data_IF_037201583938
#
_entry.id   IF_037201583938
#
_cell.length_a   1.000
_cell.length_b   1.000
_cell.length_c   1.000
_cell.angle_alpha   90.00
_cell.angle_beta   90.00
_cell.angle_gamma   90.00
#
_symmetry.space_group_name_H-M   'P 1'
#
loop_
_entity.id
_entity.type
_entity.pdbx_description
1 polymer ?
#
# COMPACT_ATOMS: atom_id res chain seq x y z
N UNK A 1 -7.78 9.33 33.40
CA UNK A 1 -6.81 8.84 32.70
C UNK A 1 -8.03 8.83 31.27
N UNK A 2 -8.44 8.89 30.52
CA UNK A 2 -9.23 8.76 29.62
C UNK A 2 -9.36 6.94 29.33
N UNK A 3 -10.71 6.79 29.25
CA UNK A 3 -11.35 5.10 29.04
C UNK A 3 -10.60 4.76 27.52
N UNK A 4 -10.23 5.04 26.52
CA UNK A 4 -9.88 5.31 25.41
C UNK A 4 -8.67 4.73 25.39
N UNK A 5 -7.76 5.70 26.14
CA UNK A 5 -6.29 5.65 26.19
C UNK A 5 -5.85 4.28 27.32
N UNK A 6 -6.84 3.75 28.24
CA UNK A 6 -6.35 2.50 28.71
C UNK A 6 -6.42 1.58 28.09
N UNK A 7 -8.28 1.64 27.45
CA UNK A 7 -8.03 0.78 26.70
C UNK A 7 -7.10 0.16 25.20
N UNK A 8 -6.66 1.29 24.82
CA UNK A 8 -6.09 1.56 23.70
C UNK A 8 -4.67 0.36 23.80
N UNK A 9 -4.00 0.98 25.39
CA UNK A 9 -2.66 0.80 25.90
C UNK A 9 -3.19 -1.30 26.23
N UNK A 10 -4.10 -1.61 26.97
CA UNK A 10 -4.45 -2.96 27.01
C UNK A 10 -3.94 -3.82 26.15
N UNK A 11 -5.07 -3.19 24.65
CA UNK A 11 -4.75 -3.73 23.24
C UNK A 11 -3.91 -4.04 23.02
N UNK A 12 -2.86 -2.84 23.05
CA UNK A 12 -1.71 -2.88 22.24
C UNK A 12 -0.91 -3.63 23.01
N UNK A 13 -1.03 -4.02 24.66
CA UNK A 13 -0.49 -4.90 24.99
C UNK A 13 -0.64 -6.62 24.56
N UNK A 14 -1.77 -6.47 24.03
CA UNK A 14 -2.66 -7.89 24.41
C UNK A 14 -2.15 -8.40 22.97
N UNK A 15 -2.19 -7.50 21.54
CA UNK A 15 -2.47 -7.69 20.19
C UNK A 15 -1.18 -7.68 19.69
N UNK A 16 -0.37 -6.41 20.35
CA UNK A 16 0.82 -6.17 19.25
C UNK A 16 2.31 -6.36 19.44
N UNK A 17 2.40 -6.55 21.27
CA UNK A 17 3.44 -6.97 22.19
C UNK A 17 3.71 -8.17 21.28
N UNK A 18 5.27 -8.58 21.52
CA UNK A 18 5.69 -9.79 20.86
C UNK A 18 4.89 -10.35 19.92
N UNK A 19 4.24 -9.54 18.69
CA UNK A 19 3.64 -10.25 17.90
C UNK A 19 4.18 -10.17 16.81
N UNK A 20 5.15 -10.69 16.11
CA UNK A 20 6.38 -10.45 14.79
C UNK A 20 5.46 -10.47 13.76
N UNK A 21 3.77 -11.16 13.69
CA UNK A 21 3.36 -10.70 12.38
C UNK A 21 2.81 -9.32 12.46
N UNK A 22 2.41 -8.64 13.52
CA UNK A 22 2.23 -6.83 13.54
C UNK A 22 3.55 -6.34 13.45
N UNK A 23 4.42 -6.80 13.82
CA UNK A 23 5.98 -6.04 13.96
C UNK A 23 6.03 -6.11 12.25
N UNK A 24 6.05 -7.16 11.65
CA UNK A 24 6.51 -7.36 10.35
C UNK A 24 5.56 -6.28 9.22
N UNK A 25 4.19 -6.05 9.50
CA UNK A 25 3.40 -4.85 8.94
C UNK A 25 3.64 -4.02 9.34
N UNK A 26 3.91 -3.15 10.29
CA UNK A 26 4.26 -2.02 10.74
C UNK A 26 5.61 -1.67 9.93
N UNK A 27 6.54 -2.58 10.28
CA UNK A 27 7.84 -2.54 9.35
C UNK A 27 7.80 -2.15 8.16
N UNK A 28 7.10 -2.44 7.58
CA UNK A 28 6.87 -2.51 6.05
C UNK A 28 6.05 -0.76 5.52
N UNK A 29 5.14 -0.98 6.31
CA UNK A 29 4.43 0.45 6.15
C UNK A 29 5.22 1.67 6.60
N UNK A 30 6.28 1.74 7.53
CA UNK A 30 6.96 2.50 8.20
C UNK A 30 8.13 2.69 7.24
N UNK A 31 9.06 1.77 6.64
CA UNK A 31 9.74 1.38 5.74
C UNK A 31 9.62 2.46 4.25
N UNK A 32 8.42 1.82 3.88
CA UNK A 32 7.61 2.01 2.53
C UNK A 32 7.81 4.15 3.21
N UNK A 33 7.33 4.60 3.97
CA UNK A 33 6.90 5.77 3.60
C UNK A 33 8.24 6.30 4.41
N UNK A 34 9.28 5.87 5.27
CA UNK A 34 10.48 6.38 4.91
C UNK A 34 11.09 6.88 4.29
N UNK A 35 11.17 5.66 2.73
CA UNK A 35 11.52 5.79 1.30
C UNK A 35 10.87 6.61 0.65
N UNK A 36 9.48 6.73 1.03
CA UNK A 36 8.52 7.84 -0.07
C UNK A 36 9.06 9.35 0.31
N UNK A 37 9.63 9.60 1.52
CA UNK A 37 9.74 10.59 1.99
C UNK A 37 11.15 10.93 1.78
N UNK A 38 11.55 10.16 2.49
CA UNK A 38 13.31 10.30 2.32
C UNK A 38 13.97 10.29 1.22
N UNK A 39 13.71 9.69 -0.15
CA UNK A 39 13.18 9.77 -2.06
C UNK A 39 12.66 11.57 -2.01
N UNK A 40 11.73 11.83 -1.75
CA UNK A 40 11.42 13.27 -1.33
C UNK A 40 12.49 14.53 -1.03
N UNK A 41 13.20 14.27 -0.10
CA UNK A 41 13.97 14.66 0.53
C UNK A 41 15.29 15.10 0.22
N UNK A 42 15.65 13.91 -0.52
CA UNK A 42 16.72 13.58 -1.35
C UNK A 42 17.89 13.67 -0.76
N UNK A 43 17.64 12.43 0.61
CA UNK A 43 18.22 12.27 1.42
C UNK A 43 19.20 10.46 1.34
N UNK A 44 18.45 9.93 0.44
CA UNK A 44 18.83 8.39 0.23
C UNK A 44 19.64 8.61 -0.96
N UNK A 45 19.94 9.57 -1.59
CA UNK A 45 21.02 9.46 -2.74
C UNK A 45 22.70 10.05 -2.61
N UNK A 46 23.36 9.29 -2.77
CA UNK A 46 24.78 9.58 -2.53
C UNK A 46 25.17 10.72 -3.50
N UNK A 47 25.47 11.60 -2.65
CA UNK A 47 25.93 12.99 -2.75
C UNK A 47 26.93 13.33 -2.98
N UNK A 48 28.05 14.18 -3.95
CA UNK A 48 29.03 14.93 -3.87
C UNK A 48 28.86 15.73 -3.44
N UNK A 49 29.59 16.67 -2.20
CA UNK A 49 30.12 18.19 -1.71
C UNK A 49 30.98 18.70 -2.20
N UNK A 50 31.02 19.95 -2.08
CA UNK A 50 31.52 21.25 -2.81
C UNK A 50 32.35 21.72 -1.43
N UNK A 51 31.89 21.73 -0.21
CA UNK A 51 32.65 22.23 0.55
C UNK A 51 32.13 20.87 2.06
N UNK A 52 32.98 21.10 3.38
CA UNK A 52 32.54 20.48 4.35
C UNK A 52 31.51 20.97 5.08
N UNK A 53 30.53 22.17 5.10
CA UNK A 53 29.65 22.74 5.64
C UNK A 53 28.61 22.45 5.18
N UNK A 54 28.35 22.33 3.60
CA UNK A 54 27.46 21.44 3.03
C UNK A 54 27.12 19.74 3.63
N UNK A 55 28.20 19.86 3.16
CA UNK A 55 28.57 18.02 3.53
C UNK A 55 27.80 17.87 5.17
N UNK A 56 28.15 18.55 6.23
CA UNK A 56 28.08 18.45 7.86
C UNK A 56 26.64 18.68 8.22
N UNK A 57 26.02 20.03 7.25
CA UNK A 57 24.24 20.20 7.29
C UNK A 57 23.60 19.02 6.82
N UNK A 58 24.03 18.61 5.40
CA UNK A 58 23.35 17.56 5.09
C UNK A 58 23.47 16.30 5.99
N UNK A 59 24.15 15.93 6.43
CA UNK A 59 24.61 14.69 7.56
C UNK A 59 23.87 15.29 8.74
N UNK A 60 23.70 16.42 9.22
CA UNK A 60 23.15 16.60 10.15
C UNK A 60 21.56 16.55 10.08
N UNK A 61 20.87 17.01 8.77
CA UNK A 61 19.66 16.64 8.67
C UNK A 61 19.21 15.43 8.55
N UNK A 62 20.00 14.65 7.54
CA UNK A 62 19.64 13.20 7.69
C UNK A 62 19.59 12.28 8.84
N UNK A 63 20.49 12.27 9.71
CA UNK A 63 20.36 12.43 11.12
C UNK A 63 19.12 12.47 11.85
N UNK A 64 18.57 13.96 11.74
CA UNK A 64 17.62 14.52 12.36
C UNK A 64 16.41 13.89 11.91
N UNK A 65 16.27 13.51 10.17
CA UNK A 65 15.10 13.00 9.87
C UNK A 65 14.92 11.33 10.34
N UNK A 66 16.49 10.73 10.30
CA UNK A 66 16.26 9.08 10.94
C UNK A 66 15.70 9.18 12.24
N UNK A 67 16.29 10.07 12.89
CA UNK A 67 15.61 10.12 14.22
C UNK A 67 14.34 10.31 14.95
N UNK A 68 14.09 11.49 14.08
CA UNK A 68 12.33 12.36 14.17
C UNK A 68 10.70 11.28 13.27
N UNK A 69 11.61 10.78 12.00
CA UNK A 69 11.42 10.16 11.78
C UNK A 69 9.94 8.86 12.08
N UNK A 70 10.54 7.97 12.84
CA UNK A 70 9.63 7.02 13.65
C UNK A 70 8.70 7.37 14.69
N UNK A 71 9.44 8.33 15.54
CA UNK A 71 8.41 8.74 16.33
C UNK A 71 7.38 9.36 16.20
N UNK A 72 7.22 10.10 15.11
CA UNK A 72 6.20 10.89 14.75
C UNK A 72 5.43 9.89 13.85
N UNK A 73 5.90 8.76 13.16
CA UNK A 73 4.76 7.93 12.56
C UNK A 73 4.96 7.11 13.58
N UNK A 74 5.17 6.72 14.55
CA UNK A 74 4.48 5.94 16.04
C UNK A 74 3.55 6.74 16.14
N UNK A 75 3.63 7.93 16.30
CA UNK A 75 2.65 8.84 17.11
C UNK A 75 1.13 9.13 16.53
N UNK A 76 1.43 9.21 14.83
CA UNK A 76 0.80 9.02 13.90
C UNK A 76 -0.16 7.47 13.87
N UNK A 77 0.30 6.41 13.53
CA UNK A 77 -0.49 5.32 14.12
C UNK A 77 -1.28 5.14 15.11
N UNK A 78 -0.68 5.52 16.62
CA UNK A 78 -1.32 5.52 17.56
C UNK A 78 -2.52 6.39 17.73
N UNK A 79 -2.42 7.78 16.88
CA UNK A 79 -3.82 8.40 17.28
C UNK A 79 -4.85 7.93 16.27
N UNK A 80 -4.55 7.37 15.17
CA UNK A 80 -5.44 6.65 14.06
C UNK A 80 -5.96 5.37 14.99
N UNK A 81 -5.24 4.61 15.28
CA UNK A 81 -5.81 3.69 16.42
C UNK A 81 -7.28 4.20 17.27
N UNK A 82 -6.18 5.36 17.90
CA UNK A 82 -7.32 5.93 19.44
C UNK A 82 -8.74 6.18 18.73
N UNK A 83 -8.66 7.08 17.72
CA UNK A 83 -9.69 7.80 16.91
C UNK A 83 -10.61 6.59 16.46
N UNK A 84 -10.16 5.70 15.52
CA UNK A 84 -11.18 4.24 15.85
C UNK A 84 -12.07 4.04 16.53
N UNK A 85 -10.94 3.58 17.97
CA UNK A 85 -11.29 3.26 19.47
C UNK A 85 -12.29 3.30 19.39
N UNK A 86 -12.54 5.63 19.45
CA UNK A 86 -13.87 6.14 19.90
C UNK A 86 -14.84 6.17 19.34
N UNK A 87 -14.24 5.88 17.68
CA UNK A 87 -15.57 6.14 16.75
C UNK A 87 -16.37 4.58 16.91
N UNK A 88 -15.81 3.31 16.91
CA UNK A 88 -16.68 2.19 17.37
C UNK A 88 -17.43 1.83 18.85
N UNK A 89 -16.78 2.83 19.83
CA UNK A 89 -17.41 2.53 20.91
C UNK A 89 -18.30 3.42 20.64
N UNK A 90 -18.67 4.57 20.41
CA UNK A 90 -19.48 6.12 20.69
C UNK A 90 -20.80 5.48 20.14
N UNK A 91 -21.72 6.34 20.87
CA UNK A 91 -23.28 5.86 20.42
C UNK A 91 -24.09 6.08 19.25
N UNK A 92 -23.35 6.74 18.66
CA UNK A 92 -23.99 7.44 17.13
C UNK A 92 -23.37 6.84 15.94
N UNK A 93 -22.34 6.52 16.28
CA UNK A 93 -21.50 5.45 15.06
C UNK A 93 -21.52 3.89 15.47
N UNK A 94 -22.59 3.29 15.89
CA UNK A 94 -22.55 1.69 16.54
C UNK A 94 -22.72 0.97 15.25
N UNK A 95 -21.82 0.27 14.58
CA UNK A 95 -21.90 -0.39 14.04
C UNK A 95 -22.06 -2.18 13.90
N UNK A 96 -23.38 -2.42 13.35
CA UNK A 96 -23.74 -3.68 13.46
C UNK A 96 -23.09 -5.00 13.35
N UNK A 97 -23.39 -5.70 14.27
CA UNK A 97 -22.40 -6.97 14.25
C UNK A 97 -21.89 -7.82 13.09
N UNK A 98 -23.07 -7.72 11.94
CA UNK A 98 -22.81 -8.56 10.89
C UNK A 98 -21.45 -7.65 9.93
N UNK A 99 -21.59 -6.11 9.62
CA UNK A 99 -20.58 -5.65 8.92
C UNK A 99 -19.39 -5.98 9.33
N UNK A 100 -19.00 -6.44 11.10
CA UNK A 100 -17.95 -6.82 11.23
C UNK A 100 -17.08 -8.02 10.25
N UNK A 101 -18.10 -9.04 10.14
CA UNK A 101 -17.54 -9.90 8.81
C UNK A 101 -17.02 -9.55 7.51
N UNK A 102 -17.63 -8.49 7.34
CA UNK A 102 -17.36 -8.39 5.83
C UNK A 102 -15.99 -7.33 5.55
N UNK A 103 -15.42 -7.73 4.23
CA UNK A 103 -13.84 -7.36 4.18
C UNK A 103 -13.96 -6.39 3.60
N UNK A 104 -14.91 -5.12 2.58
CA UNK A 104 -14.72 -4.73 2.49
C UNK A 104 -15.00 -3.12 3.55
N UNK A 105 -15.66 -3.43 4.45
CA UNK A 105 -15.47 -2.29 5.74
C UNK A 105 -14.51 -1.96 6.07
N UNK A 106 -13.59 -2.58 6.49
CA UNK A 106 -12.02 -2.26 6.72
C UNK A 106 -11.69 -0.75 6.03
N UNK A 107 -11.90 -1.37 4.56
CA UNK A 107 -11.39 -0.34 3.58
C UNK A 107 -12.63 0.74 3.81
N UNK A 108 -13.60 0.92 4.18
CA UNK A 108 -14.78 2.06 4.25
C UNK A 108 -14.03 3.12 5.56
N UNK A 109 -13.42 2.24 6.80
CA UNK A 109 -12.98 2.85 8.04
C UNK A 109 -12.70 4.48 7.98
N UNK A 110 -11.24 4.71 6.85
CA UNK A 110 -10.77 5.73 6.73
C UNK A 110 -12.15 6.97 6.22
N UNK A 111 -12.79 6.50 5.23
CA UNK A 111 -13.86 7.55 5.16
C UNK A 111 -14.90 7.71 5.77
N UNK A 112 -15.19 6.62 6.75
CA UNK A 112 -16.65 6.59 7.98
C UNK A 112 -15.46 8.06 8.97
N UNK A 113 -14.13 7.82 9.38
CA UNK A 113 -13.55 8.38 10.37
C UNK A 113 -13.42 10.07 9.84
N UNK A 114 -13.16 9.85 8.38
CA UNK A 114 -13.29 11.50 8.30
C UNK A 114 -15.09 12.26 7.93
N UNK A 115 -15.56 11.48 7.94
CA UNK A 115 -17.23 11.91 7.72
C UNK A 115 -17.77 12.15 8.92
N UNK A 116 -17.43 11.47 10.02
CA UNK A 116 -17.51 11.57 11.54
C UNK A 116 -17.01 12.78 12.12
N UNK A 117 -15.89 12.94 11.97
CA UNK A 117 -15.16 14.28 12.17
C UNK A 117 -15.42 15.91 11.92
N UNK A 118 -15.74 16.49 12.69
CA UNK A 118 -16.03 17.87 12.41
C UNK A 118 -14.11 18.78 11.99
N UNK A 119 -13.12 18.26 12.00
CA UNK A 119 -12.20 18.41 11.90
C UNK A 119 -11.51 17.76 10.56
N UNK A 120 -10.30 17.93 10.02
CA UNK A 120 -9.28 17.28 8.90
C UNK A 120 -8.76 16.49 10.02
N UNK A 121 -8.41 15.18 9.30
CA UNK A 121 -7.46 14.22 10.69
C UNK A 121 -6.37 14.66 10.65
N UNK A 122 -5.08 15.26 9.42
CA UNK A 122 -4.34 15.80 9.86
C UNK A 122 -4.00 16.56 11.12
N UNK A 123 -5.16 17.30 11.41
CA UNK A 123 -5.11 18.47 12.33
C UNK A 123 -5.28 17.69 13.57
N UNK A 124 -6.30 16.37 13.51
CA UNK A 124 -6.41 15.60 15.05
C UNK A 124 -5.22 14.93 15.23
N UNK A 125 -4.66 14.38 14.31
CA UNK A 125 -3.26 13.37 14.59
C UNK A 125 -2.26 14.33 15.02
N UNK A 126 -2.48 15.41 14.96
CA UNK A 126 -1.13 16.15 15.43
C UNK A 126 -0.63 16.21 16.70
N UNK A 127 0.48 15.68 17.12
CA UNK A 127 0.76 15.50 17.93
C UNK A 127 2.35 16.37 18.68
N UNK A 128 2.89 16.37 19.48
CA UNK A 128 4.24 17.45 19.62
C UNK A 128 4.86 16.52 18.84
N UNK A 129 5.51 15.03 18.64
CA UNK A 129 6.34 14.57 17.63
C UNK A 129 5.87 14.40 16.52
N UNK A 130 4.68 14.34 15.53
CA UNK A 130 4.66 14.36 14.45
C UNK A 130 4.65 16.04 14.04
N UNK A 131 4.24 17.14 15.07
CA UNK A 131 4.47 18.53 14.83
C UNK A 131 5.91 19.00 15.04
N UNK A 132 7.00 18.35 15.56
CA UNK A 132 8.56 18.40 15.63
C UNK A 132 9.17 17.56 14.19
N UNK A 133 8.26 16.79 13.73
CA UNK A 133 9.22 16.53 12.48
C UNK A 133 8.62 17.41 11.74
N UNK A 134 7.40 17.79 10.97
CA UNK A 134 6.53 18.68 10.31
C UNK A 134 7.16 19.49 10.38
N UNK A 135 7.64 20.33 11.26
CA UNK A 135 8.52 21.95 11.09
C UNK A 135 9.43 21.42 10.89
N UNK A 136 10.47 20.96 11.64
CA UNK A 136 12.11 20.24 10.44
C UNK A 136 11.71 19.67 9.10
N UNK A 137 10.64 19.64 8.71
CA UNK A 137 10.82 18.66 7.36
C UNK A 137 10.67 19.79 6.51
N UNK A 138 9.35 20.01 6.79
CA UNK A 138 8.99 21.78 6.07
C UNK A 138 10.10 22.86 5.61
N UNK A 139 10.56 23.29 6.81
CA UNK A 139 11.98 24.21 6.85
C UNK A 139 12.77 23.60 5.80
N UNK A 140 13.29 22.31 6.07
CA UNK A 140 14.29 22.14 5.16
C UNK A 140 14.15 20.96 3.65
N UNK A 141 12.99 20.68 3.58
CA UNK A 141 13.38 20.43 2.23
C UNK A 141 11.93 20.52 1.48
N UNK A 142 12.00 21.14 0.19
CA UNK A 142 11.63 21.71 -0.34
C UNK A 142 10.08 20.86 -1.12
N UNK A 143 8.79 21.38 -1.12
CA UNK A 143 7.66 20.73 -1.95
C UNK A 143 7.51 19.43 -0.79
N UNK A 144 8.53 19.00 0.37
CA UNK A 144 7.74 17.94 0.93
C UNK A 144 6.49 17.66 1.87
N UNK A 145 5.78 19.26 1.99
CA UNK A 145 4.34 19.06 2.74
C UNK A 145 3.22 18.33 2.24
N UNK A 146 2.99 18.66 1.17
CA UNK A 146 1.67 17.76 0.45
C UNK A 146 2.03 15.93 0.83
N UNK A 147 2.97 15.54 0.32
CA UNK A 147 3.42 14.33 0.45
C UNK A 147 3.66 13.94 2.10
N UNK A 148 4.26 14.63 2.95
CA UNK A 148 4.47 14.40 4.67
C UNK A 148 2.69 14.41 4.99
N UNK A 149 1.77 15.16 4.77
CA UNK A 149 0.50 15.60 5.12
C UNK A 149 0.02 14.28 4.91
N UNK A 150 0.23 13.70 3.67
CA UNK A 150 -0.43 12.38 3.03
C UNK A 150 -0.22 11.42 3.85
N UNK A 151 1.47 10.94 4.21
CA UNK A 151 1.78 9.94 4.76
C UNK A 151 1.25 9.87 6.37
N UNK A 152 1.60 10.65 7.02
CA UNK A 152 0.56 10.88 8.66
C UNK A 152 -0.71 10.59 8.18
N UNK A 153 -1.58 10.56 7.38
CA UNK A 153 -2.93 10.31 7.19
C UNK A 153 -3.33 8.70 7.49
N UNK A 154 -2.50 8.10 6.18
CA UNK A 154 -2.00 6.87 5.55
C UNK A 154 -1.80 6.13 6.68
N UNK A 155 -1.10 6.48 7.43
CA UNK A 155 -0.51 5.81 8.96
C UNK A 155 -1.33 6.00 9.63
N UNK A 156 -2.25 6.26 9.80
CA UNK A 156 -3.14 7.37 11.06
C UNK A 156 -4.46 5.81 10.38
N UNK A 157 -4.67 5.86 9.42
CA UNK A 157 -5.62 4.96 8.55
C UNK A 157 -5.07 3.48 8.78
N UNK A 158 -4.10 3.06 8.84
CA UNK A 158 -3.37 1.62 8.82
C UNK A 158 -3.39 2.06 10.52
N UNK A 159 -3.34 2.79 11.36
CA UNK A 159 -3.66 2.79 12.88
C UNK A 159 -4.97 2.38 13.33
N UNK A 160 -5.84 2.68 12.59
CA UNK A 160 -7.73 2.63 12.23
C UNK A 160 -7.98 1.28 11.79
N UNK A 161 -7.51 0.95 10.73
CA UNK A 161 -7.83 -0.26 10.35
C UNK A 161 -7.49 -1.68 11.31
N UNK A 162 -6.19 -1.57 11.86
CA UNK A 162 -5.73 -2.60 13.16
C UNK A 162 -6.79 -2.12 14.05
N UNK A 163 -7.36 -1.22 14.80
CA UNK A 163 -8.32 -1.27 15.76
C UNK A 163 -9.26 -1.78 15.30
N UNK A 164 -9.73 -1.74 14.27
CA UNK A 164 -10.99 -2.42 13.68
C UNK A 164 -10.47 -4.07 13.93
N UNK A 165 -9.86 -4.30 13.20
CA UNK A 165 -9.64 -5.68 13.14
C UNK A 165 -9.36 -6.31 15.09
N UNK A 166 -8.62 -5.85 15.38
CA UNK A 166 -9.02 -5.79 17.33
C UNK A 166 -10.13 -6.07 17.38
N UNK A 167 -11.24 -4.64 17.25
CA UNK A 167 -12.51 -5.01 17.64
C UNK A 167 -13.27 -6.83 17.45
N UNK A 168 -12.82 -6.54 15.95
CA UNK A 168 -13.44 -8.04 15.24
C UNK A 168 -13.12 -9.17 15.93
N UNK A 169 -11.40 -9.43 15.95
CA UNK A 169 -11.60 -10.16 16.91
C UNK A 169 -11.76 -10.50 18.44
N UNK A 170 -11.74 -9.26 19.42
CA UNK A 170 -12.11 -9.36 20.48
C UNK A 170 -14.01 -9.95 20.32
N UNK A 171 -14.98 -8.94 19.36
CA UNK A 171 -15.89 -10.30 19.30
C UNK A 171 -16.30 -11.61 19.00
N UNK A 172 -14.83 -11.91 18.41
CA UNK A 172 -14.93 -13.58 18.30
C UNK A 172 -15.71 -13.48 16.52
N UNK A 173 -15.70 -12.73 16.03
CA UNK A 173 -16.13 -12.37 14.61
C UNK A 173 -15.33 -13.12 13.92
N UNK A 174 -15.17 -13.80 12.62
CA UNK A 174 -14.19 -14.40 11.28
C UNK A 174 -14.66 -13.44 10.13
N UNK A 175 -13.65 -13.43 9.21
CA UNK A 175 -13.51 -12.64 8.35
C UNK A 175 -14.98 -13.85 7.15
N UNK A 176 -15.88 -13.41 5.83
CA UNK A 176 -15.70 -14.09 5.26
C UNK A 176 -15.74 -14.27 4.24
N UNK A 177 -14.57 -14.78 3.70
CA UNK A 177 -13.67 -14.69 2.85
C UNK A 177 -14.24 -15.56 1.72
N UNK A 178 -14.11 -14.12 0.41
CA UNK A 178 -14.76 -14.27 -1.00
C UNK A 178 -13.83 -15.20 -1.83
N UNK A 179 -14.27 -15.17 -3.18
CA UNK A 179 -13.26 -15.79 -4.08
C UNK A 179 -12.31 -15.72 -4.67
N UNK A 180 -11.20 -16.34 -4.99
CA UNK A 180 -10.03 -15.71 -5.02
C UNK A 180 -9.73 -16.08 -6.91
N UNK A 181 -9.10 -15.25 -7.37
CA UNK A 181 -8.90 -15.33 -8.62
C UNK A 181 -7.31 -16.38 -8.80
N UNK A 182 -8.04 -17.38 -10.44
CA UNK A 182 -7.01 -18.30 -9.87
C UNK A 182 -5.84 -18.17 -9.92
N UNK A 183 -5.06 -17.32 -11.16
CA UNK A 183 -4.04 -17.06 -11.19
C UNK A 183 -2.93 -16.40 -10.14
N UNK A 184 -4.00 -15.32 -9.44
CA UNK A 184 -2.66 -14.40 -8.71
C UNK A 184 -3.13 -14.66 -7.41
N UNK A 185 -3.95 -15.29 -7.08
CA UNK A 185 -4.96 -15.63 -5.75
C UNK A 185 -5.12 -14.05 -4.61
N UNK A 186 -5.49 -13.31 -5.05
CA UNK A 186 -6.16 -11.80 -4.63
C UNK A 186 -7.63 -12.19 -5.12
N UNK A 187 -8.37 -11.24 -3.89
CA UNK A 187 -10.09 -11.43 -3.66
C UNK A 187 -10.32 -10.59 -5.22
N UNK A 188 -11.24 -10.93 -5.54
CA UNK A 188 -12.16 -10.76 -6.76
C UNK A 188 -13.26 -9.31 -6.61
N UNK A 189 -13.95 -9.49 -4.98
CA UNK A 189 -14.86 -9.26 -4.49
C UNK A 189 -14.56 -7.54 -3.43
N UNK A 190 -13.10 -7.61 -3.38
CA UNK A 190 -12.21 -6.35 -2.42
C UNK A 190 -11.04 -5.65 -3.05
N UNK A 191 -10.98 -4.42 -2.51
CA UNK A 191 -9.73 -4.15 -2.67
C UNK A 191 -8.81 -4.83 -1.57
N UNK A 192 -7.45 -5.00 -2.48
CA UNK A 192 -6.22 -5.35 -1.96
C UNK A 192 -4.75 -4.76 -1.76
N UNK A 193 -4.27 -4.85 -0.98
CA UNK A 193 -3.18 -3.97 -0.62
C UNK A 193 -1.85 -4.36 -1.82
N UNK A 194 -1.41 -3.08 -2.86
CA UNK A 194 -0.03 -3.49 -3.73
C UNK A 194 0.62 -3.23 -2.83
N UNK A 195 1.15 -1.30 -2.23
CA UNK A 195 1.77 -0.56 -1.26
C UNK A 195 0.91 -0.18 -0.41
N UNK A 196 1.44 0.38 0.95
CA UNK A 196 0.71 1.33 1.94
C UNK A 196 -0.36 2.58 1.30
N UNK A 197 0.11 2.84 0.04
CA UNK A 197 -0.43 4.17 -0.96
C UNK A 197 -1.46 3.48 -1.75
N UNK A 198 -1.15 2.30 -2.18
CA UNK A 198 -1.81 1.94 -3.47
C UNK A 198 -2.96 0.46 -3.80
N UNK A 199 -4.07 0.02 -3.83
CA UNK A 199 -4.71 -0.56 -3.55
C UNK A 199 -5.05 -1.32 -4.97
N UNK A 200 -5.41 -2.33 -5.04
CA UNK A 200 -5.40 -2.99 -6.26
C UNK A 200 -7.42 -3.50 -6.35
N UNK A 201 -7.94 -3.49 -7.62
CA UNK A 201 -9.14 -4.04 -7.62
C UNK A 201 -9.02 -5.37 -8.92
N UNK A 202 -9.75 -6.51 -9.33
CA UNK A 202 -9.75 -7.21 -9.35
C UNK A 202 -11.58 -6.56 -10.86
N UNK A 203 -10.96 -6.54 -12.17
CA UNK A 203 -12.45 -6.00 -13.15
C UNK A 203 -12.44 -6.88 -13.91
N UNK A 204 -11.53 -8.01 -13.87
CA UNK A 204 -11.98 -8.98 -14.94
C UNK A 204 -10.86 -10.08 -14.52
N UNK A 205 -11.31 -11.44 -14.88
CA UNK A 205 -10.61 -13.04 -14.15
C UNK A 205 -10.82 -14.19 -14.68
N UNK A 206 -10.18 -14.53 -15.68
CA UNK A 206 -10.63 -15.57 -16.26
C UNK A 206 -9.28 -16.35 -16.11
N UNK A 207 -9.24 -18.03 -16.60
CA UNK A 207 -8.26 -18.76 -16.45
C UNK A 207 -6.89 -18.75 -17.26
N UNK A 208 -6.72 -17.52 -18.21
CA UNK A 208 -5.82 -16.95 -18.74
C UNK A 208 -5.13 -15.62 -18.62
N UNK A 209 -6.41 -15.10 -18.29
CA UNK A 209 -6.60 -13.38 -18.43
C UNK A 209 -6.97 -12.72 -17.01
N UNK A 210 -6.34 -12.02 -16.43
CA UNK A 210 -6.69 -11.46 -14.97
C UNK A 210 -6.43 -10.00 -15.53
N UNK A 211 -7.09 -8.85 -15.07
CA UNK A 211 -7.00 -7.33 -15.27
C UNK A 211 -7.16 -6.76 -13.83
N UNK A 212 -6.28 -6.12 -12.96
CA UNK A 212 -6.59 -5.14 -12.35
C UNK A 212 -6.62 -3.84 -12.51
N UNK A 213 -7.59 -2.98 -12.00
CA UNK A 213 -7.28 -1.24 -11.29
C UNK A 213 -6.64 -1.18 -10.31
N UNK A 214 -5.70 -0.78 -10.59
CA UNK A 214 -4.72 -0.32 -9.09
C UNK A 214 -5.38 1.62 -9.03
N UNK A 215 -5.64 1.55 -7.72
CA UNK A 215 -6.59 2.79 -7.51
C UNK A 215 -5.35 3.79 -6.03
N UNK A 216 -5.46 4.73 -5.99
CA UNK A 216 -4.50 5.43 -4.90
C UNK A 216 -5.54 4.81 -3.58
N UNK A 217 -4.82 4.45 -2.50
CA UNK A 217 -5.22 4.30 -1.18
C UNK A 217 -6.69 5.21 -1.37
N UNK A 218 -7.92 4.53 -0.89
CA UNK A 218 -8.98 5.17 -0.60
C UNK A 218 -8.83 6.39 0.20
N UNK A 219 -7.96 5.97 1.79
CA UNK A 219 -8.06 6.74 2.45
C UNK A 219 -7.19 8.22 2.21
N UNK A 220 -6.42 8.27 0.67
CA UNK A 220 -6.09 9.71 0.49
C UNK A 220 -7.19 10.40 -0.79
N UNK A 221 -8.05 9.07 -0.79
CA UNK A 221 -8.72 10.00 -2.09
C UNK A 221 -10.95 9.44 -1.13
N UNK A 222 -10.50 10.33 -0.56
CA UNK A 222 -12.04 9.72 0.13
C UNK A 222 -13.35 10.13 -0.64
N UNK A 223 -13.33 11.47 -1.24
CA UNK A 223 -14.69 12.01 -2.45
C UNK A 223 -14.59 11.01 -3.58
N UNK A 224 -13.41 10.33 -4.23
CA UNK A 224 -13.32 9.46 -5.21
C UNK A 224 -12.62 7.97 -5.04
N UNK A 225 -12.82 7.45 -3.63
CA UNK A 225 -11.91 6.00 -3.88
C UNK A 225 -11.57 5.07 -5.19
N UNK A 226 -12.25 5.55 -6.38
CA UNK A 226 -11.29 4.73 -7.85
C UNK A 226 -10.53 5.74 -8.34
N UNK A 227 -10.09 7.00 -8.10
CA UNK A 227 -8.83 7.78 -8.26
C UNK A 227 -7.84 6.46 -9.38
N UNK A 228 -7.89 5.90 -10.76
CA UNK A 228 -7.42 5.22 -11.08
C UNK A 228 -5.52 5.41 -11.39
N UNK A 229 -4.62 4.62 -11.00
CA UNK A 229 -3.36 4.88 -10.95
C UNK A 229 -2.62 4.21 -12.50
N UNK A 230 -3.24 2.74 -12.80
CA UNK A 230 -2.91 1.98 -13.45
C UNK A 230 -3.82 0.88 -13.90
N UNK A 231 -3.90 0.07 -14.87
CA UNK A 231 -4.38 -0.83 -15.63
C UNK A 231 -3.63 -1.81 -15.53
N UNK A 232 -3.44 -3.11 -14.69
CA UNK A 232 -2.69 -4.53 -14.88
C UNK A 232 -3.21 -5.54 -16.04
N UNK A 233 -2.76 -5.67 -16.88
CA UNK A 233 -3.06 -7.18 -17.23
C UNK A 233 -1.97 -8.02 -17.14
N UNK A 234 -2.68 -9.53 -16.70
CA UNK A 234 -1.80 -10.07 -16.43
C UNK A 234 -2.46 -11.53 -18.01
N UNK A 235 -1.82 -12.07 -18.24
CA UNK A 235 -1.96 -13.03 -19.90
C UNK A 235 -1.17 -14.48 -19.22
N UNK A 236 -1.59 -15.02 -18.75
CA UNK A 236 -0.72 -16.86 -18.83
C UNK A 236 -1.20 -17.35 -19.84
N UNK A 237 -0.23 -18.07 -20.31
CA UNK A 237 0.07 -18.93 -21.39
C UNK A 237 0.37 -20.20 -20.99
N UNK A 238 -0.41 -21.37 -21.35
CA UNK A 238 -0.10 -22.56 -20.87
C UNK A 238 1.13 -22.88 -22.23
N UNK A 239 2.20 -23.60 -22.17
CA UNK A 239 2.94 -24.46 -22.92
C UNK A 239 2.29 -24.95 -24.21
N UNK A 240 1.00 -25.45 -23.91
CA UNK A 240 0.36 -25.95 -25.01
C UNK A 240 -0.59 -24.85 -26.04
N UNK A 241 -0.65 -23.99 -25.45
CA UNK A 241 -1.62 -22.53 -26.33
C UNK A 241 -0.36 -22.27 -27.04
N UNK A 242 0.80 -22.11 -26.46
CA UNK A 242 2.15 -21.08 -26.92
C UNK A 242 2.64 -22.55 -28.28
N UNK A 243 2.70 -23.67 -28.13
CA UNK A 243 3.30 -24.89 -28.59
C UNK A 243 1.90 -24.71 -30.19
N UNK A 244 1.03 -24.46 -29.87
CA UNK A 244 0.04 -24.42 -30.87
C UNK A 244 -0.07 -23.33 -31.71
N UNK A 245 0.08 -21.84 -30.63
CA UNK A 245 0.29 -21.33 -31.49
C UNK A 245 1.65 -21.27 -32.68
N UNK A 246 2.72 -21.76 -32.25
CA UNK A 246 4.01 -21.54 -33.14
C UNK A 246 3.81 -22.56 -33.93
N UNK A 247 2.82 -23.80 -34.09
CA UNK A 247 2.23 -24.66 -35.01
C UNK A 247 1.64 -24.09 -36.12
N UNK A 248 0.92 -22.96 -36.10
CA UNK A 248 -0.20 -21.93 -36.48
C UNK A 248 0.32 -21.29 -37.25
N UNK A 249 1.58 -21.16 -36.70
CA UNK A 249 2.52 -19.42 -37.66
C UNK A 249 2.11 -18.42 -37.04
N UNK A 250 1.94 -18.22 -35.75
CA UNK A 250 1.95 -16.67 -35.36
C UNK A 250 2.81 -16.02 -35.01
N UNK A 251 3.51 -14.88 -36.16
CA UNK A 251 4.72 -14.34 -35.68
C UNK A 251 5.28 -14.43 -34.80
N UNK A 252 4.67 -13.50 -33.85
CA UNK A 252 5.20 -13.07 -32.14
C UNK A 252 5.62 -14.47 -31.57
N UNK A 253 4.99 -15.62 -31.50
CA UNK A 253 5.71 -16.70 -30.91
C UNK A 253 6.72 -17.33 -31.72
N UNK A 254 6.43 -17.20 -32.81
CA UNK A 254 8.08 -17.60 -33.72
C UNK A 254 9.30 -17.24 -33.98
N UNK A 255 9.41 -15.57 -33.08
CA UNK A 255 10.32 -15.03 -33.48
C UNK A 255 10.90 -14.81 -32.04
N UNK A 256 9.70 -15.09 -30.96
CA UNK A 256 10.23 -15.39 -29.29
C UNK A 256 10.88 -16.46 -29.11
N UNK A 257 10.45 -17.50 -29.46
CA UNK A 257 11.13 -18.76 -29.34
C UNK A 257 11.48 -19.76 -30.65
N UNK A 258 12.94 -18.70 -31.61
CA UNK A 258 13.19 -18.97 -33.01
C UNK A 258 14.29 -20.06 -33.06
N UNK A 259 15.00 -20.33 -31.85
CA UNK A 259 15.92 -21.05 -31.22
C UNK A 259 15.23 -22.61 -30.45
N UNK A 260 13.86 -22.19 -29.98
CA UNK A 260 13.81 -22.75 -28.29
C UNK A 260 12.76 -24.44 -29.23
N UNK A 261 13.49 -25.65 -28.84
CA UNK A 261 12.62 -26.84 -28.95
C UNK A 261 11.25 -26.73 -28.56
N UNK A 262 10.64 -26.86 -29.32
CA UNK A 262 8.91 -26.80 -28.50
C UNK A 262 9.27 -27.68 -27.39
N UNK A 263 9.29 -28.71 -27.02
CA UNK A 263 9.36 -29.65 -26.24
C UNK A 263 10.20 -29.20 -24.73
N UNK A 264 10.59 -27.92 -24.77
CA UNK A 264 11.66 -27.04 -23.89
C UNK A 264 10.55 -25.81 -23.79
N UNK A 265 9.57 -25.69 -24.31
CA UNK A 265 9.34 -24.42 -23.91
C UNK A 265 7.92 -24.77 -22.62
N UNK A 266 7.88 -23.45 -21.97
CA UNK A 266 6.92 -23.40 -20.66
C UNK A 266 5.60 -22.82 -20.49
N UNK A 267 5.23 -22.95 -19.24
CA UNK A 267 4.35 -21.77 -19.48
C UNK A 267 4.87 -20.42 -19.07
N UNK A 268 4.28 -19.44 -19.34
CA UNK A 268 4.52 -18.07 -19.80
C UNK A 268 3.33 -17.55 -18.89
N UNK A 269 4.14 -16.31 -18.71
CA UNK A 269 3.00 -15.18 -17.73
C UNK A 269 3.37 -13.75 -18.16
N UNK A 270 3.14 -13.09 -18.74
CA UNK A 270 3.08 -11.66 -19.94
C UNK A 270 2.22 -10.71 -18.29
N UNK A 271 2.92 -9.65 -18.08
CA UNK A 271 2.01 -8.96 -16.89
C UNK A 271 2.34 -7.62 -17.88
N UNK A 272 1.28 -6.60 -18.25
CA UNK A 272 1.51 -5.43 -19.13
C UNK A 272 0.75 -4.20 -18.41
N UNK A 273 1.56 -3.17 -17.89
CA UNK A 273 1.00 -2.58 -17.38
C UNK A 273 0.90 -0.61 -18.12
N UNK A 274 -0.30 -0.75 -17.92
CA UNK A 274 -0.48 1.04 -19.02
C UNK A 274 -0.60 1.69 -17.36
N UNK A 275 0.16 2.89 -17.24
CA UNK A 275 0.32 4.25 -15.94
C UNK A 275 -1.32 5.05 -16.84
N UNK A 276 -1.66 5.60 -15.90
CA UNK A 276 -2.91 6.64 -16.40
C UNK A 276 -2.63 8.01 -16.33
N UNK A 277 -2.64 8.75 -16.95
CA UNK A 277 -2.11 10.18 -16.61
C UNK A 277 -2.95 10.70 -15.63
N UNK A 278 -2.67 11.52 -14.63
CA UNK A 278 -2.81 11.99 -13.63
C UNK A 278 -4.34 13.05 -13.41
N UNK A 279 -5.32 12.10 -13.78
CA UNK A 279 -6.49 12.97 -13.48
C UNK A 279 -7.15 12.58 -11.81
N UNK A 280 -7.10 13.91 -11.22
CA UNK A 280 -7.34 13.62 -10.01
C UNK A 280 -6.78 13.46 -9.04
N UNK A 281 -5.74 12.72 -9.16
CA UNK A 281 -4.74 12.44 -8.45
C UNK A 281 -4.01 13.23 -7.19
N UNK A 282 -4.40 12.27 -6.08
CA UNK A 282 -3.78 13.34 -4.77
C UNK A 282 -2.39 14.58 -4.96
N UNK A 283 -1.37 13.63 -5.71
CA UNK A 283 -0.22 14.19 -6.23
C UNK A 283 0.40 13.51 -7.43
N UNK A 284 1.69 14.12 -8.06
CA UNK A 284 2.27 13.30 -8.79
C UNK A 284 2.86 11.94 -8.19
N UNK A 285 2.43 10.83 -9.05
CA UNK A 285 3.58 9.58 -8.88
C UNK A 285 5.06 9.76 -9.14
N UNK A 286 5.92 9.33 -7.98
CA UNK A 286 7.53 10.01 -8.40
C UNK A 286 7.99 8.56 -8.75
N UNK A 287 8.89 8.60 -9.69
CA UNK A 287 9.73 7.14 -10.73
C UNK A 287 10.07 6.32 -9.72
N UNK A 288 10.70 6.55 -8.54
CA UNK A 288 10.66 5.70 -7.65
C UNK A 288 9.66 5.24 -7.02
N UNK A 289 8.16 5.61 -7.29
CA UNK A 289 6.90 5.08 -6.19
C UNK A 289 6.71 4.12 -7.59
N UNK A 290 6.90 4.85 -8.88
CA UNK A 290 6.28 3.75 -9.85
C UNK A 290 7.20 2.58 -9.82
N UNK A 291 9.02 2.34 -9.55
CA UNK A 291 9.38 1.00 -9.87
C UNK A 291 9.28 0.52 -8.47
N UNK A 292 8.60 0.92 -7.44
CA UNK A 292 8.25 0.27 -5.83
C UNK A 292 7.04 -0.67 -6.03
N UNK A 293 5.96 0.46 -7.01
CA UNK A 293 4.71 -0.53 -7.45
C UNK A 293 5.01 -2.14 -8.24
N UNK A 294 5.85 -1.25 -9.41
CA UNK A 294 6.28 -2.57 -10.00
C UNK A 294 6.50 -3.46 -9.33
N UNK A 295 7.58 -3.60 -8.66
CA UNK A 295 8.30 -4.62 -8.10
C UNK A 295 7.56 -5.31 -6.66
N UNK A 296 6.61 -4.59 -6.08
CA UNK A 296 5.69 -5.37 -5.35
C UNK A 296 4.66 -6.14 -6.21
N UNK A 297 4.09 -5.63 -7.56
CA UNK A 297 3.22 -6.40 -8.43
C UNK A 297 4.11 -7.38 -8.81
N UNK A 298 5.30 -7.69 -9.28
CA UNK A 298 6.00 -8.76 -9.91
C UNK A 298 6.53 -9.56 -8.81
N UNK A 299 6.72 -9.38 -7.43
CA UNK A 299 6.93 -9.95 -6.49
C UNK A 299 5.93 -10.39 -6.00
N UNK A 300 4.74 -9.82 -5.68
CA UNK A 300 3.52 -10.67 -5.26
C UNK A 300 3.15 -11.85 -6.21
N UNK A 301 3.00 -11.88 -7.45
CA UNK A 301 2.84 -12.48 -8.14
C UNK A 301 3.98 -13.82 -8.61
N UNK A 302 5.26 -12.96 -8.20
CA UNK A 302 6.08 -14.56 -8.35
C UNK A 302 6.08 -14.93 -7.37
N UNK A 303 5.38 -14.75 -6.01
CA UNK A 303 4.91 -15.87 -4.93
C UNK A 303 3.87 -16.59 -5.43
N UNK A 304 2.84 -16.16 -5.71
CA UNK A 304 1.66 -16.50 -6.13
C UNK A 304 1.09 -17.50 -7.37
N UNK A 305 1.52 -17.51 -8.25
CA UNK A 305 1.42 -17.52 -9.68
C UNK A 305 2.30 -19.24 -9.98
N UNK A 306 3.19 -19.24 -8.99
CA UNK A 306 3.76 -20.78 -9.47
C UNK A 306 4.92 -21.14 -10.45
N UNK A 307 4.74 -19.52 -11.55
CA UNK A 307 6.10 -19.62 -12.98
C UNK A 307 7.03 -19.32 -12.39
N UNK A 308 8.13 -19.99 -12.99
CA UNK A 308 9.21 -19.25 -12.63
C UNK A 308 10.26 -17.76 -13.28
N UNK A 309 10.39 -16.67 -12.57
CA UNK A 309 11.22 -15.80 -12.83
C UNK A 309 11.36 -15.51 -14.27
N UNK A 310 12.07 -16.48 -14.93
CA UNK A 310 12.25 -16.35 -16.12
C UNK A 310 11.56 -16.77 -17.06
N UNK A 311 10.51 -16.69 -17.21
CA UNK A 311 9.34 -17.01 -17.71
C UNK A 311 7.79 -15.99 -17.72
N UNK A 312 8.32 -14.82 -16.53
CA UNK A 312 7.46 -13.72 -16.47
C UNK A 312 8.24 -12.56 -17.04
N UNK A 313 7.23 -11.92 -17.98
CA UNK A 313 7.89 -10.71 -18.74
C UNK A 313 7.16 -9.52 -18.27
N UNK A 314 7.60 -8.46 -17.81
CA UNK A 314 6.65 -6.91 -17.42
C UNK A 314 6.72 -6.25 -18.68
N UNK A 315 5.72 -5.59 -19.15
CA UNK A 315 6.03 -4.75 -20.49
C UNK A 315 4.94 -3.54 -19.92
N UNK A 316 6.04 -2.42 -20.04
CA UNK A 316 5.02 -0.76 -19.94
C UNK A 316 4.99 -0.49 -20.63
N UNK A 317 3.71 0.30 -20.57
CA UNK A 317 3.34 0.95 -22.29
C UNK A 317 2.40 2.56 -21.53
#
# INVERSE_FOLDING_TARGET
MNEIVSMSKERFAKYCEDNSTFEESISRIINHYFLLLGNKANILQEREFNNEVEEKKFKNNVKRFETLFPAAVKNAFLKGYQLCLEFVHHPETHIPEELYTDSNLIKDIPFALVNASEFELYEIIRTDETQEFSVFAIRTFEGIRPLLEQVFCEIAFAGAECTFEHERLEKGLELVNGDTTTLTKVPVDHLFAITPSVNGVVVHAEEHCEIWNLTWNSGVTIDNPFVELAEVTFIHQTRDMIQKSIEDGVLYYRILYLDTPLNEIQDRLEIRIKLNSDFEAPRPLEQVEVEYILNEIFGKIHQQAQIPIENMILIQR
#
